data_IF_925971198396
#
_entry.id   IF_925971198396
#
_cell.length_a   1.000
_cell.length_b   1.000
_cell.length_c   1.000
_cell.angle_alpha   90.00
_cell.angle_beta   90.00
_cell.angle_gamma   90.00
#
_symmetry.space_group_name_H-M   'P 1'
#
loop_
_entity.id
_entity.type
_entity.pdbx_description
1 polymer ?
#
# COMPACT_ATOMS: atom_id res chain seq x y z
N UNK A 1 0.57 -12.02 29.10
CA UNK A 1 -0.32 -12.67 27.76
C UNK A 1 -0.16 -11.34 27.38
N UNK A 2 0.08 -10.80 26.23
CA UNK A 2 0.65 -9.29 25.94
C UNK A 2 -0.65 -9.30 24.69
N UNK A 3 -1.66 -9.07 24.77
CA UNK A 3 -2.47 -8.64 23.54
C UNK A 3 -1.65 -7.78 22.81
N UNK A 4 -1.17 -8.38 21.12
CA UNK A 4 -0.83 -7.81 20.48
C UNK A 4 -2.05 -7.26 19.79
N UNK A 5 -2.12 -6.24 20.03
CA UNK A 5 -3.10 -5.22 19.70
C UNK A 5 -2.86 -4.68 18.03
N UNK A 6 -4.08 -4.79 16.97
CA UNK A 6 -3.68 -4.32 16.28
C UNK A 6 -3.21 -2.85 15.92
N UNK A 7 -1.82 -2.56 15.78
CA UNK A 7 -1.76 -1.62 15.16
C UNK A 7 -1.86 -0.86 14.83
N UNK A 8 -3.18 0.33 14.46
CA UNK A 8 -3.64 0.91 13.39
C UNK A 8 -2.38 1.87 13.00
N UNK A 9 -2.17 2.19 11.74
CA UNK A 9 -1.35 2.80 11.13
C UNK A 9 -2.08 4.21 10.06
N UNK A 10 -1.14 5.08 10.07
CA UNK A 10 -1.73 6.60 9.85
C UNK A 10 -1.20 6.51 8.50
N UNK A 11 -1.97 6.36 6.77
CA UNK A 11 -1.74 6.24 6.00
C UNK A 11 -1.97 7.75 5.17
N UNK A 12 -1.17 8.28 4.74
CA UNK A 12 -1.31 9.70 3.82
C UNK A 12 -0.72 9.92 2.45
N UNK A 13 -1.48 9.54 1.41
CA UNK A 13 -1.31 10.02 0.07
C UNK A 13 -1.38 11.71 -0.09
N UNK A 14 0.18 12.14 -0.69
CA UNK A 14 -0.64 13.61 -1.43
C UNK A 14 0.35 13.97 -2.74
N UNK A 15 -0.30 14.73 -3.78
CA UNK A 15 0.58 14.23 -5.17
C UNK A 15 0.08 15.75 -5.43
N UNK A 16 1.54 16.19 -6.04
CA UNK A 16 1.45 17.00 -7.10
C UNK A 16 1.35 17.32 -8.35
N UNK A 17 0.23 17.57 -8.51
CA UNK A 17 -0.10 17.36 -10.15
C UNK A 17 -0.05 18.44 -11.34
N UNK A 18 -0.06 19.86 -10.45
CA UNK A 18 0.14 20.94 -11.20
C UNK A 18 1.32 21.22 -11.00
N UNK A 19 1.92 22.34 -12.08
CA UNK A 19 2.81 23.11 -12.10
C UNK A 19 4.10 22.83 -13.02
N UNK A 20 5.30 23.10 -12.55
CA UNK A 20 5.78 23.30 -14.01
C UNK A 20 6.73 22.04 -14.20
N UNK A 21 6.49 21.35 -13.19
CA UNK A 21 7.53 20.19 -12.77
C UNK A 21 6.41 18.84 -13.24
N UNK A 22 7.36 17.55 -13.73
CA UNK A 22 6.25 16.57 -13.81
C UNK A 22 5.66 16.17 -12.40
N UNK A 23 4.54 15.57 -12.97
CA UNK A 23 3.28 15.22 -11.71
C UNK A 23 4.43 13.79 -11.03
N UNK A 24 3.97 13.97 -9.74
CA UNK A 24 4.55 13.25 -8.50
C UNK A 24 3.67 13.10 -7.92
N UNK A 25 3.48 12.30 -6.78
CA UNK A 25 2.84 11.27 -5.59
C UNK A 25 4.04 10.80 -4.50
N UNK A 26 3.34 10.50 -2.82
CA UNK A 26 4.43 10.21 -2.19
C UNK A 26 3.11 9.06 -1.07
N UNK A 27 3.81 8.28 -0.22
CA UNK A 27 2.67 7.59 0.26
C UNK A 27 3.53 7.91 1.52
N UNK A 28 3.25 8.38 2.06
CA UNK A 28 3.51 8.20 3.85
C UNK A 28 2.98 7.56 4.58
N UNK A 29 3.11 6.56 5.24
CA UNK A 29 3.17 6.07 6.72
C UNK A 29 3.40 6.08 8.06
N UNK A 30 2.70 6.47 9.13
CA UNK A 30 3.36 6.94 10.29
C UNK A 30 4.09 8.26 10.66
N UNK A 31 3.60 8.97 9.42
CA UNK A 31 4.45 10.23 9.58
C UNK A 31 5.89 10.38 8.58
N UNK A 32 6.25 9.00 8.01
CA UNK A 32 7.54 8.83 7.39
C UNK A 32 7.15 8.32 5.93
N UNK A 33 7.50 9.17 5.16
CA UNK A 33 7.68 9.15 3.83
C UNK A 33 8.16 7.90 3.50
N UNK A 34 7.56 6.93 3.05
CA UNK A 34 7.51 5.66 2.69
C UNK A 34 8.07 4.95 0.89
N UNK A 35 6.88 5.59 -0.02
CA UNK A 35 7.42 5.39 -1.05
C UNK A 35 7.06 7.12 -2.01
N UNK A 36 8.23 7.23 -2.50
CA UNK A 36 7.80 8.93 -3.45
C UNK A 36 8.10 8.46 -5.21
N UNK A 37 7.12 8.48 -6.13
CA UNK A 37 7.36 8.66 -7.35
C UNK A 37 7.32 9.58 -8.02
N UNK A 38 8.21 9.96 -9.00
CA UNK A 38 8.09 11.26 -9.58
C UNK A 38 8.09 10.47 -10.88
N UNK A 39 8.13 11.47 -11.50
CA UNK A 39 7.12 11.20 -13.52
C UNK A 39 6.16 10.32 -13.43
N UNK A 40 4.75 10.45 -12.48
CA UNK A 40 3.71 9.71 -12.28
C UNK A 40 3.05 9.60 -13.77
N UNK A 41 3.05 10.50 -14.73
CA UNK A 41 2.71 10.56 -16.19
C UNK A 41 3.39 9.20 -16.96
N UNK A 42 4.67 8.56 -16.37
CA UNK A 42 4.66 6.80 -16.27
C UNK A 42 4.59 6.24 -15.47
N UNK A 43 4.39 6.46 -14.72
CA UNK A 43 4.45 5.68 -13.37
C UNK A 43 3.18 5.35 -12.66
N UNK A 44 1.89 5.91 -13.59
CA UNK A 44 0.29 5.85 -12.91
C UNK A 44 -0.20 4.98 -12.29
N UNK A 45 0.43 3.57 -12.52
CA UNK A 45 0.02 2.43 -12.43
C UNK A 45 1.58 1.72 -11.98
N UNK A 46 1.21 0.98 -10.83
CA UNK A 46 2.48 0.20 -10.38
C UNK A 46 1.82 -0.41 -8.48
N UNK A 47 3.40 -0.91 -8.35
CA UNK A 47 3.08 -1.76 -7.04
C UNK A 47 4.88 -1.51 -6.53
N UNK A 48 4.69 -1.25 -5.12
CA UNK A 48 5.90 -1.33 -3.95
C UNK A 48 5.74 -1.94 -3.18
N UNK A 49 6.52 -2.75 -2.41
CA UNK A 49 6.61 -3.78 -1.29
C UNK A 49 7.48 -2.77 0.02
N UNK A 50 6.90 -2.42 0.63
CA UNK A 50 7.20 -1.38 2.18
C UNK A 50 7.40 -2.42 3.41
N UNK A 51 8.03 -2.27 4.25
CA UNK A 51 8.26 -3.05 5.72
C UNK A 51 7.95 -2.10 6.95
N UNK A 52 6.44 -2.51 7.23
CA UNK A 52 5.47 -1.60 8.28
C UNK A 52 5.58 -3.11 9.53
N UNK A 53 6.18 -2.19 10.75
CA UNK A 53 7.00 -3.00 11.75
C UNK A 53 7.17 -4.53 11.95
N UNK A 54 7.99 -4.09 10.21
CA UNK A 54 8.59 -5.62 10.43
C UNK A 54 7.86 -6.78 9.39
N UNK A 55 6.50 -6.20 8.75
CA UNK A 55 5.59 -6.78 8.69
C UNK A 55 5.78 -6.83 6.97
N UNK A 56 5.86 -7.32 5.70
CA UNK A 56 5.73 -6.60 4.33
C UNK A 56 4.54 -6.91 4.03
N UNK A 57 4.25 -4.92 3.14
CA UNK A 57 3.23 -4.75 2.85
C UNK A 57 3.62 -4.36 1.07
N UNK A 58 2.48 -5.49 0.26
CA UNK A 58 2.60 -4.45 -1.06
C UNK A 58 1.48 -3.63 -1.27
N UNK A 59 2.01 -2.46 -1.66
CA UNK A 59 1.09 -1.71 -1.89
C UNK A 59 0.73 -1.19 -3.54
N UNK A 60 -0.19 -1.23 -4.10
CA UNK A 60 -0.40 -1.28 -5.32
C UNK A 60 -1.14 0.28 -5.65
N UNK A 61 -0.51 0.59 -6.86
CA UNK A 61 -1.51 1.91 -7.20
C UNK A 61 -2.18 2.10 -8.93
N UNK A 62 -3.16 2.55 -8.60
CA UNK A 62 -3.71 3.22 -10.21
C UNK A 62 -4.50 4.63 -9.93
N UNK A 63 -3.87 5.85 -10.55
CA UNK A 63 -4.09 7.21 -10.48
C UNK A 63 -3.94 7.77 -11.55
N UNK A 64 -4.60 6.68 -12.55
CA UNK A 64 -4.81 7.64 -13.81
C UNK A 64 -5.86 8.50 -14.35
N UNK A 65 -6.71 8.20 -13.42
CA UNK A 65 -8.22 9.66 -13.57
C UNK A 65 -7.86 10.72 -12.74
N UNK A 66 -6.55 10.71 -11.96
CA UNK A 66 -5.79 11.74 -11.01
C UNK A 66 -5.23 12.79 -12.60
N UNK A 67 -4.86 11.91 -13.61
CA UNK A 67 -3.74 12.41 -14.48
C UNK A 67 -4.68 13.22 -15.89
N UNK A 68 -5.08 12.37 -15.99
CA UNK A 68 -5.99 12.09 -17.43
C UNK A 68 -7.44 12.56 -17.48
N UNK A 69 -8.09 12.28 -16.27
CA UNK A 69 -9.69 12.53 -16.18
C UNK A 69 -9.62 13.91 -16.57
N UNK A 70 -10.70 14.67 -17.35
CA UNK A 70 -11.12 15.95 -17.93
C UNK A 70 -11.68 16.37 -16.66
N UNK A 71 -12.50 15.87 -15.66
CA UNK A 71 -13.29 16.13 -14.44
C UNK A 71 -12.40 15.47 -13.23
N UNK A 72 -13.09 16.90 -12.97
CA UNK A 72 -12.34 17.65 -11.43
C UNK A 72 -12.71 16.25 -10.17
N UNK A 73 -13.15 15.24 -10.56
CA UNK A 73 -13.57 13.99 -9.82
C UNK A 73 -12.89 12.70 -9.93
N UNK A 74 -11.29 12.50 -10.80
CA UNK A 74 -10.99 11.35 -10.89
C UNK A 74 -10.76 10.53 -9.76
N UNK A 75 -10.55 9.51 -9.40
CA UNK A 75 -10.30 8.74 -8.33
C UNK A 75 -9.15 8.03 -8.32
N UNK A 76 -8.31 7.83 -7.75
CA UNK A 76 -7.23 7.03 -7.29
C UNK A 76 -7.38 5.92 -6.83
N UNK A 77 -6.74 4.87 -7.04
CA UNK A 77 -7.13 3.72 -6.48
C UNK A 77 -5.89 2.60 -5.58
N UNK A 78 -5.33 2.71 -4.22
CA UNK A 78 -4.75 1.76 -3.92
C UNK A 78 -4.78 0.83 -2.94
N UNK A 79 -4.41 -0.57 -3.10
CA UNK A 79 -4.60 -1.67 -2.71
C UNK A 79 -3.42 -2.73 -1.68
N UNK A 80 -3.54 -2.28 -0.41
CA UNK A 80 -2.51 -2.72 0.34
C UNK A 80 -2.88 -4.17 0.67
N UNK A 81 -2.03 -5.18 0.40
CA UNK A 81 -1.80 -6.51 1.32
C UNK A 81 -0.57 -6.74 1.58
N UNK A 82 -1.29 -7.67 2.82
CA UNK A 82 -0.25 -8.20 3.87
C UNK A 82 0.79 -8.88 2.78
N UNK A 83 2.02 -8.75 3.05
CA UNK A 83 2.97 -9.87 2.71
C UNK A 83 3.21 -10.95 3.61
N UNK A 84 3.47 -12.49 3.41
CA UNK A 84 3.85 -13.45 4.01
C UNK A 84 5.27 -12.92 4.66
N UNK A 85 5.17 -12.80 6.00
CA UNK A 85 6.92 -13.22 6.84
C UNK A 85 7.24 -14.70 6.51
N UNK A 86 7.78 -15.54 5.70
CA UNK A 86 8.48 -16.90 5.32
C UNK A 86 9.25 -16.98 6.61
N UNK A 87 9.31 -16.44 8.06
CA UNK A 87 10.14 -16.72 8.90
C UNK A 87 9.96 -18.40 9.85
N UNK A 88 9.29 -18.72 9.61
CA UNK A 88 8.50 -20.18 9.99
C UNK A 88 9.32 -21.40 8.72
N UNK A 89 9.70 -21.09 7.65
CA UNK A 89 10.71 -22.05 7.38
C UNK A 89 11.56 -22.54 7.91
N UNK A 90 12.56 -22.34 8.92
CA UNK A 90 13.75 -22.70 9.56
C UNK A 90 13.38 -24.05 10.43
N UNK A 91 12.50 -24.57 10.53
CA UNK A 91 12.41 -25.93 11.02
C UNK A 91 12.12 -26.78 10.13
N UNK A 92 13.13 -27.63 10.09
CA UNK A 92 13.23 -28.70 9.05
C UNK A 92 12.36 -29.98 9.81
N UNK A 93 11.11 -30.22 9.53
CA UNK A 93 10.38 -31.38 9.59
C UNK A 93 10.01 -32.10 8.20
N UNK A 94 10.55 -32.93 7.83
CA UNK A 94 10.61 -33.93 6.83
C UNK A 94 8.90 -34.66 6.95
N UNK A 95 8.40 -34.63 7.08
CA UNK A 95 7.25 -35.38 7.17
C UNK A 95 5.70 -35.21 8.10
N UNK A 96 4.92 -34.09 7.31
CA UNK A 96 3.70 -34.19 7.47
C UNK A 96 2.55 -33.98 6.32
N UNK A 97 2.17 -34.59 5.49
CA UNK A 97 1.16 -34.30 4.36
C UNK A 97 -0.15 -33.99 5.20
N UNK A 98 -0.56 -32.76 4.87
CA UNK A 98 -2.10 -32.30 5.21
C UNK A 98 -1.95 -30.80 4.75
N UNK A 99 -1.99 -30.91 3.65
CA UNK A 99 -2.33 -29.24 2.83
C UNK A 99 -4.25 -28.92 3.65
N UNK A 100 -4.26 -28.30 4.58
CA UNK A 100 -5.16 -27.26 4.95
C UNK A 100 -4.39 -26.35 5.18
N UNK A 101 -4.75 -25.32 4.06
CA UNK A 101 -4.08 -24.28 3.73
C UNK A 101 -5.47 -23.13 4.51
N UNK A 102 -4.84 -23.06 6.20
CA UNK A 102 -4.93 -22.04 7.08
C UNK A 102 -5.18 -20.93 6.44
N UNK A 103 -5.97 -20.37 5.25
CA UNK A 103 -5.54 -18.51 4.56
C UNK A 103 -5.79 -17.73 5.80
N UNK A 104 -4.16 -17.16 6.27
CA UNK A 104 -4.96 -16.11 6.70
C UNK A 104 -5.98 -15.46 6.27
N UNK A 105 -7.08 -15.06 6.60
CA UNK A 105 -8.15 -13.92 5.98
C UNK A 105 -7.22 -12.82 5.59
N UNK A 106 -7.37 -12.82 4.37
CA UNK A 106 -6.68 -11.92 3.46
C UNK A 106 -7.44 -10.79 3.51
N UNK A 107 -7.30 -9.93 4.69
CA UNK A 107 -8.03 -8.33 4.48
C UNK A 107 -6.78 -7.87 3.70
N UNK A 108 -7.39 -7.63 2.40
CA UNK A 108 -6.83 -6.74 1.67
C UNK A 108 -7.59 -5.70 1.91
N UNK A 109 -6.81 -4.30 1.70
CA UNK A 109 -7.57 -3.23 2.11
C UNK A 109 -7.81 -1.82 0.53
N UNK A 110 -9.12 -1.93 -0.11
CA UNK A 110 -9.08 -1.06 -1.17
C UNK A 110 -9.51 0.07 -0.87
N UNK A 111 -8.69 1.36 -0.95
CA UNK A 111 -8.78 2.55 -0.38
C UNK A 111 -8.92 3.72 -2.27
N UNK A 112 -9.77 4.21 -2.09
CA UNK A 112 -10.33 5.16 -3.14
C UNK A 112 -10.24 6.38 -2.59
N UNK A 113 -8.91 7.46 -3.06
CA UNK A 113 -8.77 8.60 -2.98
C UNK A 113 -8.41 9.81 -4.11
N UNK A 114 -9.36 10.91 -3.70
CA UNK A 114 -9.25 12.31 -4.42
C UNK A 114 -7.72 12.75 -4.99
N UNK A 115 -7.67 13.50 -5.66
CA UNK A 115 -6.45 14.08 -5.42
C UNK A 115 -6.50 15.39 -4.67
N UNK A 116 -5.39 15.59 -3.61
CA UNK A 116 -4.98 16.19 -2.70
C UNK A 116 -5.16 15.69 -1.76
N UNK A 117 -4.98 16.24 -0.67
CA UNK A 117 -4.40 16.07 0.73
C UNK A 117 -5.87 15.14 1.72
N UNK A 118 -5.27 13.95 1.94
CA UNK A 118 -6.27 12.65 2.46
C UNK A 118 -5.48 11.95 3.59
N UNK A 119 -5.66 11.64 4.55
CA UNK A 119 -5.35 10.76 5.37
C UNK A 119 -6.65 10.23 5.51
N UNK A 120 -6.43 8.61 6.03
CA UNK A 120 -6.86 7.22 6.61
C UNK A 120 -6.17 6.57 7.31
N UNK A 121 -7.01 6.36 8.75
CA UNK A 121 -6.69 5.46 9.79
C UNK A 121 -7.17 3.82 9.21
N UNK A 122 -6.05 3.00 9.16
CA UNK A 122 -6.80 1.83 8.58
C UNK A 122 -6.26 0.12 9.74
#
# INVERSE_FOLDING_TARGET
MLEVGREDHDIVIEASLSGPNDPEMWITVDGTMTIRIVNLNWRFRGNESVMLNDFPVEILWDVYDWLFSKQATGQGLFIFKPGRLDWESSHSDPGSRNSEYNSPKESSSTIEFMPGKLSKSC
#
